data_IF_919339186003
#
_entry.id   IF_919339186003
#
_cell.length_a   1.000
_cell.length_b   1.000
_cell.length_c   1.000
_cell.angle_alpha   90.00
_cell.angle_beta   90.00
_cell.angle_gamma   90.00
#
_symmetry.space_group_name_H-M   'P 1'
#
loop_
_entity.id
_entity.type
_entity.pdbx_description
1 polymer ?
#
# COMPACT_ATOMS: atom_id res chain seq x y z
N UNK A 1 -14.36 12.43 1.98
CA UNK A 1 -15.23 12.11 3.22
C UNK A 1 -15.92 13.34 4.30
N UNK A 2 -17.31 13.05 4.26
CA UNK A 2 -18.07 13.64 4.86
C UNK A 2 -17.21 13.92 6.97
N UNK A 3 -17.41 14.92 7.26
CA UNK A 3 -17.26 14.93 8.69
C UNK A 3 -17.43 13.62 9.57
N UNK A 4 -16.72 12.96 10.06
CA UNK A 4 -17.07 11.76 10.89
C UNK A 4 -17.43 10.55 10.27
N UNK A 5 -16.98 10.70 9.09
CA UNK A 5 -17.59 8.98 8.24
C UNK A 5 -15.80 8.70 7.75
N UNK A 6 -14.82 9.05 8.34
CA UNK A 6 -13.72 8.64 8.20
C UNK A 6 -13.47 7.15 8.47
N UNK A 7 -11.95 6.32 7.79
CA UNK A 7 -11.88 4.98 7.84
C UNK A 7 -13.00 4.09 7.94
N UNK A 8 -13.91 4.47 6.97
CA UNK A 8 -15.36 3.51 6.07
C UNK A 8 -15.25 3.57 4.65
N UNK A 9 -14.96 2.53 3.96
CA UNK A 9 -15.23 2.48 2.46
C UNK A 9 -16.16 2.39 1.74
N UNK A 10 -17.31 2.81 2.37
CA UNK A 10 -19.13 2.48 2.28
C UNK A 10 -19.11 0.96 1.84
N UNK A 11 -20.67 0.68 1.31
CA UNK A 11 -21.18 -0.54 1.43
C UNK A 11 -21.95 -0.65 0.14
N UNK A 12 -22.21 -1.56 -0.40
CA UNK A 12 -21.44 -2.86 -0.62
C UNK A 12 -20.19 -2.76 -1.08
N UNK A 13 -19.31 -3.50 -0.89
CA UNK A 13 -18.06 -3.45 -1.51
C UNK A 13 -17.27 -2.64 -1.98
N UNK A 14 -17.11 -1.65 -0.85
CA UNK A 14 -15.66 -0.41 -0.75
C UNK A 14 -14.78 -0.38 -1.33
N UNK A 15 -14.14 -1.72 -1.50
CA UNK A 15 -12.96 -1.78 -2.21
C UNK A 15 -13.06 -1.39 -3.78
N UNK A 16 -14.12 -2.21 -4.46
CA UNK A 16 -14.43 -1.87 -6.02
C UNK A 16 -14.72 0.04 -6.29
N UNK A 17 -15.30 0.29 -4.81
CA UNK A 17 -15.27 1.99 -5.31
C UNK A 17 -14.77 2.93 -5.30
N UNK A 18 -13.24 2.67 -4.44
CA UNK A 18 -12.06 2.94 -4.25
C UNK A 18 -10.91 2.75 -5.77
N UNK A 19 -11.24 1.43 -6.44
CA UNK A 19 -10.56 1.15 -7.75
C UNK A 19 -11.23 1.81 -8.86
N UNK A 20 -12.59 2.33 -8.67
CA UNK A 20 -12.98 3.03 -9.95
C UNK A 20 -13.00 4.31 -9.42
N UNK A 21 -12.58 5.04 -7.91
CA UNK A 21 -12.15 6.03 -8.31
C UNK A 21 -10.83 6.24 -8.69
N UNK A 22 -10.13 5.71 -9.01
CA UNK A 22 -8.73 5.31 -9.01
C UNK A 22 -8.62 5.75 -10.95
N UNK A 23 -9.64 4.52 -11.24
CA UNK A 23 -10.01 4.46 -12.41
C UNK A 23 -10.02 6.06 -13.09
N UNK A 24 -11.08 6.10 -12.52
CA UNK A 24 -11.83 7.76 -12.65
C UNK A 24 -10.89 9.16 -12.84
N UNK A 25 -9.63 9.15 -11.99
CA UNK A 25 -9.04 10.09 -11.42
C UNK A 25 -7.83 9.76 -12.49
N UNK A 26 -7.66 8.49 -13.36
CA UNK A 26 -6.95 8.23 -14.32
C UNK A 26 -7.07 8.92 -15.61
N UNK A 27 -8.63 8.91 -16.11
CA UNK A 27 -9.01 9.12 -16.93
C UNK A 27 -9.28 10.46 -17.26
N UNK A 28 -9.42 11.24 -15.99
CA UNK A 28 -9.31 12.77 -16.53
C UNK A 28 -7.90 13.07 -17.04
N UNK A 29 -6.71 12.70 -15.86
CA UNK A 29 -5.73 12.49 -16.43
C UNK A 29 -5.26 12.40 -17.74
N UNK A 30 -6.02 11.47 -18.27
CA UNK A 30 -5.59 10.87 -19.98
C UNK A 30 -5.82 12.11 -20.32
N UNK A 31 -7.66 12.68 -20.29
CA UNK A 31 -8.25 13.58 -21.17
C UNK A 31 -7.46 15.05 -20.78
N UNK A 32 -6.67 15.11 -20.13
CA UNK A 32 -6.34 16.71 -19.78
C UNK A 32 -4.85 16.76 -20.45
N UNK A 33 -4.11 15.37 -20.49
CA UNK A 33 -2.60 15.16 -20.60
C UNK A 33 -2.71 14.19 -21.41
N UNK A 34 -3.31 13.92 -22.77
CA UNK A 34 -3.15 13.00 -23.59
C UNK A 34 -2.10 12.38 -23.96
N UNK A 35 -0.93 13.40 -24.57
CA UNK A 35 0.47 12.63 -24.51
C UNK A 35 1.37 12.43 -23.84
N UNK A 36 1.05 12.67 -22.24
CA UNK A 36 2.08 12.41 -21.39
C UNK A 36 1.73 10.69 -20.43
N UNK A 37 2.93 10.22 -20.16
CA UNK A 37 2.76 9.09 -19.79
C UNK A 37 2.24 9.27 -18.23
N UNK A 38 1.27 8.11 -17.90
CA UNK A 38 0.95 8.19 -16.51
C UNK A 38 2.15 7.02 -15.57
N UNK A 39 2.58 7.92 -14.61
CA UNK A 39 3.32 6.52 -13.58
C UNK A 39 2.50 6.28 -12.20
N UNK A 40 1.92 5.06 -11.93
CA UNK A 40 1.33 4.89 -11.03
C UNK A 40 2.14 4.59 -9.19
N UNK A 41 1.77 4.88 -9.01
CA UNK A 41 2.85 5.21 -7.06
C UNK A 41 1.40 4.76 -6.52
N UNK A 42 1.93 3.71 -6.16
CA UNK A 42 1.03 3.03 -4.80
C UNK A 42 2.14 3.12 -3.52
N UNK A 43 1.89 3.51 -2.58
CA UNK A 43 2.08 3.85 -1.12
C UNK A 43 1.12 3.12 0.08
N UNK A 44 1.91 2.02 0.67
CA UNK A 44 0.78 1.23 1.74
C UNK A 44 -0.35 0.65 1.54
N UNK A 45 -1.27 0.72 1.98
CA UNK A 45 -2.71 0.13 1.47
C UNK A 45 -3.18 0.80 -0.27
N UNK A 46 -2.09 2.03 -0.17
CA UNK A 46 -2.42 2.48 -1.89
C UNK A 46 -1.67 1.70 -2.60
N UNK A 47 -0.71 0.60 -2.07
CA UNK A 47 0.01 -0.13 -2.85
C UNK A 47 -0.83 -1.34 -3.53
N UNK A 48 -1.67 -1.91 -2.46
CA UNK A 48 -2.59 -3.07 -2.91
C UNK A 48 -3.25 -1.97 -3.88
N UNK A 49 -3.93 -1.42 -4.11
CA UNK A 49 -4.71 -0.82 -4.97
C UNK A 49 -4.28 -0.75 -6.65
N UNK A 50 -2.90 -0.07 -6.44
CA UNK A 50 -1.85 0.36 -7.42
C UNK A 50 -1.76 -1.00 -8.26
N UNK A 51 -1.52 -1.87 -7.20
CA UNK A 51 -1.64 -3.44 -7.70
C UNK A 51 -2.35 -4.39 -8.53
N UNK A 52 -3.48 -4.05 -7.86
CA UNK A 52 -4.65 -4.26 -8.55
C UNK A 52 -5.65 -3.64 -9.48
N UNK A 53 -4.84 -2.13 -9.36
CA UNK A 53 -5.12 -1.28 -10.86
C UNK A 53 -4.15 -1.99 -11.82
N UNK A 54 -2.86 -2.07 -12.02
CA UNK A 54 -2.56 -2.85 -12.78
C UNK A 54 -2.73 -3.80 -13.67
N UNK A 55 -3.67 -5.01 -12.59
CA UNK A 55 -4.14 -6.51 -13.14
C UNK A 55 -5.40 -5.55 -14.07
N UNK A 56 -6.38 -4.86 -13.82
CA UNK A 56 -7.33 -4.16 -14.67
C UNK A 56 -7.23 -3.11 -16.06
N UNK A 57 -6.36 -2.33 -15.82
CA UNK A 57 -6.26 -1.42 -16.78
C UNK A 57 -4.54 -0.88 -16.98
N UNK A 58 -3.81 -2.09 -17.53
CA UNK A 58 -2.46 -1.88 -17.72
C UNK A 58 -1.93 -0.98 -18.79
N UNK A 59 -3.17 -0.99 -19.74
CA UNK A 59 -2.67 -0.13 -21.01
C UNK A 59 -3.01 1.21 -20.49
N UNK A 60 -3.47 1.80 -19.27
CA UNK A 60 -3.50 3.32 -18.72
C UNK A 60 -2.35 3.75 -17.74
N UNK A 61 -1.32 3.21 -17.13
CA UNK A 61 -0.07 3.34 -16.89
C UNK A 61 0.79 3.26 -17.81
N UNK A 62 1.80 4.21 -17.58
CA UNK A 62 3.40 3.74 -18.31
C UNK A 62 4.27 2.35 -17.42
N UNK A 63 4.21 2.83 -16.38
CA UNK A 63 5.19 1.71 -15.38
C UNK A 63 4.16 2.03 -13.84
N UNK A 64 4.03 1.54 -12.71
CA UNK A 64 4.09 1.23 -11.62
C UNK A 64 4.88 1.32 -10.36
N UNK A 65 4.94 1.81 -9.43
CA UNK A 65 6.02 2.27 -8.57
C UNK A 65 4.80 1.76 -7.14
N UNK A 66 5.62 0.86 -6.42
CA UNK A 66 5.19 0.10 -5.26
C UNK A 66 5.70 0.00 -3.81
N UNK A 67 5.41 1.02 -2.91
CA UNK A 67 6.15 1.55 -1.97
C UNK A 67 5.66 0.98 -0.48
N UNK A 68 6.29 0.20 0.01
CA UNK A 68 5.90 -0.09 1.37
C UNK A 68 4.65 -0.97 1.62
N UNK A 69 4.41 -2.10 0.34
CA UNK A 69 3.63 -3.16 0.47
C UNK A 69 4.21 -4.21 1.17
N UNK A 70 3.18 -4.86 1.62
CA UNK A 70 2.85 -5.99 2.32
C UNK A 70 2.84 -6.93 1.24
N UNK A 71 3.19 -8.29 1.77
CA UNK A 71 2.82 -9.67 0.94
C UNK A 71 2.60 -10.97 1.48
N UNK A 72 2.40 -11.74 0.43
CA UNK A 72 1.31 -12.55 0.85
C UNK A 72 1.28 -12.91 2.02
N UNK A 73 0.37 -13.59 2.74
CA UNK A 73 0.39 -14.19 4.77
C UNK A 73 -1.11 -14.73 4.45
N UNK A 74 -0.90 -15.99 4.84
CA UNK A 74 -2.17 -16.44 5.43
C UNK A 74 -2.87 -15.66 7.26
N UNK A 75 -2.07 -15.35 7.65
CA UNK A 75 -2.77 -14.55 8.86
C UNK A 75 -3.75 -13.08 8.05
N UNK A 76 -3.23 -13.05 6.80
CA UNK A 76 -4.12 -11.79 5.95
C UNK A 76 -5.48 -12.22 6.09
N UNK A 77 -5.67 -13.80 5.21
CA UNK A 77 -6.88 -14.41 5.30
C UNK A 77 -7.39 -14.91 6.43
N UNK A 78 -7.09 -15.01 7.44
CA UNK A 78 -7.60 -14.84 8.62
C UNK A 78 -8.04 -13.90 9.34
N UNK A 79 -7.52 -12.64 8.80
CA UNK A 79 -7.40 -11.26 9.58
C UNK A 79 -8.96 -11.27 9.08
N UNK A 80 -9.18 -11.22 7.42
CA UNK A 80 -10.22 -10.83 6.03
C UNK A 80 -11.28 -11.28 6.83
N UNK A 81 -11.15 -12.95 7.40
CA UNK A 81 -12.51 -13.80 7.67
C UNK A 81 -12.97 -13.20 9.28
N UNK A 82 -11.71 -12.57 10.14
CA UNK A 82 -12.58 -11.90 11.23
C UNK A 82 -12.69 -10.76 11.13
N UNK A 83 -12.37 -9.85 10.45
CA UNK A 83 -12.89 -8.70 10.60
C UNK A 83 -14.60 -8.63 9.82
N UNK A 84 -14.48 -9.78 8.82
CA UNK A 84 -15.95 -9.76 8.22
C UNK A 84 -17.04 -10.46 9.39
N UNK A 85 -16.30 -11.28 10.13
CA UNK A 85 -17.14 -11.66 11.30
C UNK A 85 -17.65 -10.55 12.34
N UNK A 86 -16.97 -9.87 12.41
CA UNK A 86 -17.45 -8.70 13.35
C UNK A 86 -18.10 -7.43 12.57
N UNK A 87 -17.61 -7.26 11.40
CA UNK A 87 -18.92 -6.49 10.67
C UNK A 87 -20.20 -7.12 10.70
N UNK A 88 -20.23 -8.36 10.73
CA UNK A 88 -21.75 -8.93 10.68
C UNK A 88 -22.41 -8.82 12.26
N UNK A 89 -21.23 -8.87 13.32
CA UNK A 89 -22.09 -9.21 14.06
C UNK A 89 -22.24 -7.84 14.80
N UNK A 90 -21.34 -6.54 14.67
CA UNK A 90 -21.15 -5.68 15.55
C UNK A 90 -21.70 -4.35 14.62
N UNK A 91 -21.80 -4.45 13.22
CA UNK A 91 -22.36 -3.55 12.05
C UNK A 91 -20.99 -3.43 11.15
N UNK A 92 -20.99 -3.30 10.38
CA UNK A 92 -19.95 -2.89 9.25
C UNK A 92 -19.16 -1.62 10.09
N UNK A 93 -20.13 -0.51 10.32
CA UNK A 93 -19.07 1.06 10.67
C UNK A 93 -18.68 0.40 11.99
N UNK A 94 -18.88 -0.44 13.03
CA UNK A 94 -17.71 -0.63 14.16
C UNK A 94 -16.23 -1.01 13.69
N UNK A 95 -15.95 -0.11 14.82
CA UNK A 95 -14.26 -0.01 14.53
C UNK A 95 -13.89 -0.47 15.82
N UNK A 96 -13.00 -2.04 15.87
CA UNK A 96 -12.97 -2.77 16.32
C UNK A 96 -11.37 -2.62 17.17
N UNK A 97 -11.17 -2.15 18.56
CA UNK A 97 -10.46 -2.97 19.27
C UNK A 97 -9.17 -3.73 18.68
N UNK A 98 -9.67 -4.76 18.96
CA UNK A 98 -9.04 -6.00 18.12
C UNK A 98 -8.09 -6.13 16.89
N UNK A 99 -9.20 -5.32 15.81
CA UNK A 99 -8.67 -5.43 14.61
C UNK A 99 -7.22 -4.37 14.62
N UNK A 100 -7.36 -3.28 15.21
CA UNK A 100 -6.41 -2.10 15.38
C UNK A 100 -5.52 -2.57 15.70
N UNK A 101 -5.11 -3.54 17.48
CA UNK A 101 -3.95 -4.02 17.78
C UNK A 101 -3.81 -5.35 16.88
N UNK A 102 -4.10 -6.01 16.42
CA UNK A 102 -3.89 -7.45 15.71
C UNK A 102 -2.83 -6.47 14.13
N UNK A 103 -3.65 -5.00 13.66
CA UNK A 103 -3.24 -4.61 12.91
C UNK A 103 -1.71 -3.57 12.72
N UNK A 104 -1.53 -3.00 14.28
CA UNK A 104 -0.57 -1.96 14.26
C UNK A 104 -0.09 -2.42 15.46
N UNK A 105 -0.24 -3.17 16.68
CA UNK A 105 -0.06 -3.20 18.11
C UNK A 105 1.42 -4.09 18.49
N UNK A 106 1.90 -4.37 17.26
CA UNK A 106 3.52 -4.98 16.95
C UNK A 106 4.33 -4.22 16.02
N UNK A 107 4.07 -3.01 15.61
CA UNK A 107 4.40 -2.79 14.33
C UNK A 107 5.96 -1.95 14.92
N UNK A 108 5.62 -1.12 16.53
CA UNK A 108 6.78 -0.21 17.28
C UNK A 108 7.91 -1.32 18.12
N UNK A 109 7.47 -3.25 18.02
CA UNK A 109 8.14 -3.81 19.08
C UNK A 109 9.65 -4.04 18.56
N UNK A 110 10.40 -3.63 17.31
CA UNK A 110 11.91 -3.60 17.05
C UNK A 110 12.28 -1.91 16.83
N UNK A 111 11.81 -0.98 17.83
CA UNK A 111 11.97 0.08 17.57
C UNK A 111 12.80 0.13 19.36
N UNK A 112 13.56 0.37 19.22
CA UNK A 112 14.51 1.23 20.70
C UNK A 112 13.88 2.24 21.36
N UNK A 113 13.69 2.46 22.38
CA UNK A 113 13.13 3.41 22.69
C UNK A 113 11.80 4.54 22.20
N UNK A 114 10.66 3.60 21.53
CA UNK A 114 9.63 4.05 20.35
C UNK A 114 9.17 5.16 21.70
N UNK A 115 8.62 6.36 21.23
CA UNK A 115 8.20 7.39 21.55
C UNK A 115 6.89 7.57 21.29
N UNK A 116 6.66 7.07 20.27
CA UNK A 116 5.04 6.62 19.73
C UNK A 116 4.29 5.43 19.51
N UNK A 117 3.32 5.54 19.11
CA UNK A 117 2.41 4.18 18.26
C UNK A 117 2.62 4.42 16.71
N UNK A 118 3.19 5.35 16.81
CA UNK A 118 3.10 5.49 15.02
C UNK A 118 4.82 5.85 14.75
N UNK A 119 5.76 5.20 15.45
CA UNK A 119 7.16 5.18 15.00
C UNK A 119 7.76 4.15 14.10
N UNK A 120 7.19 3.85 13.86
CA UNK A 120 6.91 2.63 12.65
C UNK A 120 7.07 3.59 11.20
N UNK A 121 6.59 4.48 11.17
CA UNK A 121 6.47 5.20 10.05
C UNK A 121 7.71 5.59 8.96
N UNK A 122 8.00 6.22 10.02
CA UNK A 122 9.63 7.25 9.74
C UNK A 122 10.56 7.58 11.00
N UNK A 123 11.85 7.10 10.70
CA UNK A 123 12.38 8.37 11.64
C UNK A 123 12.36 9.59 12.13
N UNK A 124 12.14 10.36 11.14
CA UNK A 124 11.66 11.97 11.05
C UNK A 124 10.85 12.20 11.89
N UNK A 125 10.87 12.33 13.51
CA UNK A 125 10.33 12.48 14.63
C UNK A 125 9.46 13.61 14.55
N UNK A 126 9.72 15.16 13.43
CA UNK A 126 8.46 16.19 13.07
C UNK A 126 7.95 15.37 12.37
N UNK A 127 8.04 14.46 12.15
CA UNK A 127 6.74 13.99 10.94
C UNK A 127 6.27 13.13 11.40
N UNK A 128 6.79 12.13 12.71
CA UNK A 128 5.57 11.23 13.78
C UNK A 128 4.70 12.04 14.20
N UNK A 129 5.42 13.72 14.87
CA UNK A 129 4.64 14.70 15.42
C UNK A 129 3.64 14.95 15.13
N UNK A 130 3.62 14.87 14.00
CA UNK A 130 2.58 15.79 12.94
C UNK A 130 1.76 15.19 12.81
N UNK A 131 2.08 13.18 12.59
CA UNK A 131 1.19 12.32 12.13
C UNK A 131 -0.07 12.56 13.46
N UNK A 132 0.76 11.98 14.40
CA UNK A 132 -0.18 12.18 15.55
C UNK A 132 -0.68 13.60 16.13
N UNK A 133 -0.69 14.33 15.72
CA UNK A 133 -1.43 15.98 16.08
C UNK A 133 -2.44 16.26 14.89
N UNK A 134 -2.48 15.18 13.76
CA UNK A 134 -3.46 15.31 12.75
C UNK A 134 -4.61 14.75 13.05
N UNK A 135 -5.77 14.92 13.02
CA UNK A 135 -7.14 13.89 13.20
C UNK A 135 -7.30 13.41 11.79
N UNK A 136 -6.76 13.73 10.69
CA UNK A 136 -7.34 13.20 9.74
C UNK A 136 -6.10 12.16 8.82
N UNK A 137 -5.20 11.80 10.03
CA UNK A 137 -3.94 10.62 9.72
C UNK A 137 -4.30 10.07 11.15
N UNK A 138 -5.21 9.72 12.20
CA UNK A 138 -5.25 9.29 13.17
C UNK A 138 -6.58 8.19 13.77
N UNK A 139 -7.52 8.59 12.37
CA UNK A 139 -8.89 8.10 12.46
C UNK A 139 -8.30 6.83 12.28
N UNK A 140 -9.24 5.45 12.74
CA UNK A 140 -9.60 4.33 12.96
C UNK A 140 -10.13 3.54 11.91
N UNK A 141 -10.06 2.66 11.45
CA UNK A 141 -10.39 2.02 10.34
C UNK A 141 -11.66 1.09 10.83
N UNK A 142 -13.30 0.78 10.41
CA UNK A 142 -13.82 0.20 10.71
C UNK A 142 -13.94 -1.57 10.64
N UNK A 143 -14.42 -2.06 11.18
CA UNK A 143 -14.74 -3.85 10.59
C UNK A 143 -14.70 -3.97 8.82
N UNK A 144 -15.58 -3.41 8.57
CA UNK A 144 -15.77 -3.93 7.49
C UNK A 144 -14.49 -3.15 6.27
N UNK A 145 -14.08 -2.24 6.31
CA UNK A 145 -13.12 -1.29 5.90
C UNK A 145 -11.45 -2.14 5.93
N UNK A 146 -11.36 -3.16 7.13
CA UNK A 146 -10.28 -4.07 7.28
C UNK A 146 -10.52 -5.32 6.40
N UNK A 147 -11.77 -5.37 6.35
CA UNK A 147 -12.79 -6.59 5.54
C UNK A 147 -12.11 -6.57 4.27
N UNK A 148 -12.16 -4.96 3.82
CA UNK A 148 -11.99 -5.27 1.90
C UNK A 148 -10.50 -4.50 2.14
N UNK A 149 -9.96 -4.15 2.63
CA UNK A 149 -8.47 -4.28 2.88
C UNK A 149 -7.69 -5.12 2.36
N UNK A 150 -7.91 -6.00 3.59
CA UNK A 150 -7.04 -7.76 3.50
C UNK A 150 -7.52 -8.20 2.25
N UNK A 151 -9.34 -8.19 2.01
CA UNK A 151 -9.62 -8.71 0.58
C UNK A 151 -8.64 -8.59 -0.64
N UNK A 152 -8.52 -6.98 -0.83
CA UNK A 152 -7.85 -6.62 -1.73
C UNK A 152 -6.09 -7.14 -1.72
N UNK A 153 -5.41 -6.97 -0.64
CA UNK A 153 -4.12 -7.78 0.22
C UNK A 153 -4.23 -8.72 -0.49
N UNK A 154 -5.72 -9.68 -0.03
CA UNK A 154 -4.99 -11.54 -0.32
C UNK A 154 -5.31 -11.33 -2.03
N UNK A 155 -6.03 -10.54 -2.63
CA UNK A 155 -6.47 -10.99 -4.41
C UNK A 155 -5.01 -10.27 -4.81
N UNK A 156 -4.21 -9.39 -4.31
CA UNK A 156 -2.92 -9.02 -5.40
C UNK A 156 -1.76 -9.88 -4.83
N UNK A 157 -1.92 -10.58 -3.76
CA UNK A 157 -0.91 -11.66 -2.98
C UNK A 157 -1.03 -13.09 -3.65
N UNK A 158 -2.05 -13.22 -4.58
CA UNK A 158 -2.15 -14.77 -5.17
C UNK A 158 -1.47 -14.62 -6.29
N UNK A 159 -0.84 -15.76 -6.60
CA UNK A 159 -0.54 -16.52 -7.21
C UNK A 159 -1.33 -15.93 -9.20
N UNK A 160 -2.04 -16.26 -9.52
CA UNK A 160 -3.11 -15.77 -10.13
C UNK A 160 -3.29 -14.14 -10.94
N UNK A 161 -3.25 -13.22 -9.87
CA UNK A 161 -3.02 -11.68 -9.53
C UNK A 161 -1.25 -11.44 -10.59
N UNK A 162 -0.39 -12.14 -9.80
CA UNK A 162 0.94 -12.14 -10.54
C UNK A 162 1.02 -12.66 -12.15
N UNK A 163 0.56 -13.49 -12.23
CA UNK A 163 0.23 -14.43 -14.05
C UNK A 163 -0.58 -13.18 -14.73
N UNK A 164 -1.08 -12.60 -13.76
CA UNK A 164 -2.51 -11.25 -14.74
C UNK A 164 -1.74 -10.36 -14.82
N UNK A 165 -0.43 -9.87 -14.32
CA UNK A 165 0.04 -8.83 -14.64
C UNK A 165 0.58 -8.68 -16.34
N UNK A 166 0.39 -7.54 -16.67
CA UNK A 166 1.57 -7.12 -18.29
C UNK A 166 2.60 -7.61 -18.00
N UNK A 167 3.44 -8.23 -18.90
CA UNK A 167 4.91 -8.88 -18.97
C UNK A 167 5.86 -7.49 -19.26
N UNK A 168 5.51 -6.91 -19.99
CA UNK A 168 5.94 -5.66 -20.67
C UNK A 168 6.27 -4.35 -19.48
N UNK A 169 5.35 -4.18 -18.33
CA UNK A 169 4.78 -3.38 -17.49
C UNK A 169 6.15 -2.83 -16.60
N UNK A 170 6.68 -1.84 -16.83
CA UNK A 170 7.79 -1.43 -16.02
C UNK A 170 7.06 -1.62 -14.32
N UNK A 171 8.40 -2.29 -13.24
CA UNK A 171 7.56 -2.54 -11.96
C UNK A 171 8.88 -1.90 -11.12
N UNK A 172 8.94 -1.16 -10.31
CA UNK A 172 9.52 -1.10 -9.27
C UNK A 172 8.88 -1.23 -7.56
N UNK A 173 9.43 -2.04 -6.70
CA UNK A 173 9.07 -2.33 -5.55
C UNK A 173 10.29 -1.43 -5.10
N UNK A 174 9.44 -0.21 -4.15
CA UNK A 174 10.72 -0.17 -3.04
C UNK A 174 10.23 -0.06 -1.49
N UNK A 175 10.81 -0.20 -0.61
CA UNK A 175 10.87 -0.41 0.86
C UNK A 175 11.74 -0.07 1.89
N UNK A 176 11.67 -0.05 3.12
CA UNK A 176 12.55 -0.10 3.89
C UNK A 176 12.82 -1.02 4.91
N UNK A 177 14.05 -1.34 5.06
CA UNK A 177 14.27 -2.31 6.01
C UNK A 177 14.10 -2.72 7.05
N UNK A 178 13.57 -1.14 7.78
CA UNK A 178 13.10 -0.68 8.99
C UNK A 178 11.06 -1.41 8.62
N UNK A 179 10.72 -1.62 7.81
CA UNK A 179 9.20 -1.36 7.59
C UNK A 179 8.37 -2.46 8.07
N UNK A 180 7.79 -2.69 9.33
CA UNK A 180 7.08 -3.60 9.98
C UNK A 180 5.80 -4.31 8.74
N UNK A 181 5.40 -3.12 8.01
CA UNK A 181 3.90 -3.83 7.00
C UNK A 181 4.64 -4.90 6.10
N UNK A 182 5.49 -4.36 5.35
CA UNK A 182 6.67 -4.86 4.48
C UNK A 182 7.49 -6.33 5.14
N UNK A 183 6.96 -6.96 6.47
CA UNK A 183 7.94 -7.88 6.93
C UNK A 183 9.11 -7.62 6.85
N UNK A 184 9.79 -6.16 7.24
CA UNK A 184 11.09 -5.82 6.88
C UNK A 184 11.64 -6.29 5.76
N UNK A 185 11.21 -5.92 4.76
CA UNK A 185 11.43 -6.34 3.20
C UNK A 185 11.49 -8.13 3.40
N UNK A 186 11.25 -8.72 3.63
CA UNK A 186 10.36 -10.32 3.50
C UNK A 186 9.54 -9.99 2.47
N UNK A 187 8.45 -9.52 3.18
CA UNK A 187 7.26 -9.90 1.86
C UNK A 187 7.23 -8.65 0.74
N UNK A 188 8.05 -7.74 0.67
CA UNK A 188 8.18 -6.89 -0.51
C UNK A 188 9.15 -7.79 -1.55
N UNK A 189 10.25 -8.78 -1.29
CA UNK A 189 10.84 -9.61 -1.64
C UNK A 189 10.23 -10.88 -2.45
N UNK A 190 9.11 -11.09 -1.35
CA UNK A 190 7.88 -12.46 -1.76
C UNK A 190 6.93 -11.94 -3.26
N UNK A 191 6.89 -10.50 -2.88
CA UNK A 191 6.23 -9.94 -4.21
C UNK A 191 6.85 -9.92 -5.70
N UNK A 192 8.14 -9.42 -5.04
CA UNK A 192 9.08 -9.49 -6.17
C UNK A 192 9.41 -10.48 -7.05
N UNK A 193 9.36 -11.86 -6.03
CA UNK A 193 9.71 -13.11 -7.08
C UNK A 193 8.68 -13.87 -7.28
N UNK A 194 7.14 -13.04 -6.97
CA UNK A 194 5.91 -13.80 -7.63
C UNK A 194 5.53 -13.11 -9.08
N UNK A 195 6.04 -11.93 -9.07
CA UNK A 195 5.94 -11.35 -10.39
C UNK A 195 7.25 -11.45 -11.24
N UNK A 196 8.55 -11.59 -10.97
CA UNK A 196 9.50 -12.30 -11.60
C UNK A 196 8.99 -14.11 -12.25
N UNK A 197 8.14 -15.02 -11.16
CA UNK A 197 7.97 -15.86 -11.47
C UNK A 197 7.20 -16.23 -12.22
N UNK A 198 6.33 -15.02 -12.43
CA UNK A 198 5.81 -14.76 -13.50
C UNK A 198 5.58 -14.45 -14.99
N UNK A 199 6.80 -14.21 -14.81
CA UNK A 199 7.47 -13.71 -16.21
C UNK A 199 7.93 -12.05 -16.69
N UNK A 200 7.58 -10.92 -15.09
CA UNK A 200 7.58 -9.88 -15.72
C UNK A 200 8.71 -9.24 -15.82
N UNK A 201 9.45 -8.90 -16.99
CA UNK A 201 10.38 -8.58 -17.44
C UNK A 201 11.22 -7.80 -17.18
N UNK A 202 10.85 -6.29 -16.67
CA UNK A 202 11.54 -5.27 -16.06
C UNK A 202 10.86 -5.28 -15.20
N UNK A 203 11.58 -5.52 -13.74
CA UNK A 203 11.47 -5.59 -12.58
C UNK A 203 12.39 -5.34 -11.10
N UNK A 204 12.35 -4.51 -11.11
CA UNK A 204 13.04 -3.68 -9.97
C UNK A 204 12.63 -3.53 -8.28
N UNK A 205 13.54 -4.32 -7.54
CA UNK A 205 13.34 -4.07 -6.33
C UNK A 205 14.31 -3.50 -5.34
N UNK A 206 14.61 -1.98 -4.75
CA UNK A 206 15.19 -1.75 -4.09
C UNK A 206 15.01 -1.66 -2.14
N UNK A 207 15.40 -2.31 -1.55
CA UNK A 207 15.51 -1.65 -0.08
C UNK A 207 16.11 -0.60 0.11
N UNK A 208 15.73 0.21 1.09
CA UNK A 208 17.05 1.27 1.63
C UNK A 208 16.91 0.84 3.26
N UNK A 209 18.25 0.71 3.53
CA UNK A 209 18.71 0.52 5.01
C UNK A 209 18.15 1.62 6.08
N UNK A 210 17.88 1.05 7.00
CA UNK A 210 17.20 1.71 8.37
C UNK A 210 16.40 2.73 7.50
N UNK A 211 15.54 2.09 6.84
CA UNK A 211 14.31 2.93 6.48
C UNK A 211 13.41 2.40 6.40
N UNK A 212 12.18 3.15 7.59
CA UNK A 212 10.93 2.77 8.04
C UNK A 212 9.94 2.77 6.60
N UNK A 213 8.37 2.84 7.12
CA UNK A 213 7.23 2.61 6.18
C UNK A 213 7.43 3.82 5.23
N UNK A 214 7.90 5.18 5.36
CA UNK A 214 6.95 5.84 4.96
C UNK A 214 8.79 6.87 4.31
N UNK A 215 9.31 6.22 3.08
CA UNK A 215 10.37 6.48 2.77
C UNK A 215 10.28 8.06 2.03
N UNK A 216 9.21 8.16 1.31
CA UNK A 216 9.20 9.79 1.18
C UNK A 216 8.95 10.98 2.39
N UNK A 217 9.08 10.23 3.51
CA UNK A 217 9.40 10.92 4.59
C UNK A 217 10.28 10.92 5.53
N UNK A 218 11.37 9.85 4.86
CA UNK A 218 12.45 9.77 6.05
C UNK A 218 13.76 10.65 5.86
N UNK A 219 14.67 10.46 6.80
CA UNK A 219 15.86 11.67 6.84
C UNK A 219 16.43 11.28 5.54
N UNK A 220 16.82 10.48 4.63
CA UNK A 220 17.12 10.46 3.58
C UNK A 220 16.59 10.47 2.59
N UNK A 221 15.43 11.32 2.53
CA UNK A 221 14.29 10.77 1.44
C UNK A 221 15.16 11.51 0.19
N UNK A 222 16.02 12.45 0.40
CA UNK A 222 16.58 13.07 -1.06
C UNK A 222 17.27 11.65 -1.81
N UNK A 223 17.59 10.72 -1.10
CA UNK A 223 18.56 9.60 -1.77
C UNK A 223 17.17 8.52 -2.28
N UNK A 224 16.28 8.75 -1.67
CA UNK A 224 15.08 7.76 -2.54
C UNK A 224 14.09 8.39 -3.72
N UNK A 225 14.06 9.73 -3.46
CA UNK A 225 13.62 10.52 -4.25
C UNK A 225 14.71 10.59 -5.83
N UNK A 226 15.91 10.40 -5.19
CA UNK A 226 16.70 10.74 -6.41
C UNK A 226 16.59 9.28 -7.16
N UNK A 227 16.60 8.36 -6.60
CA UNK A 227 16.56 6.51 -7.02
C UNK A 227 15.28 6.79 -7.91
N UNK A 228 14.32 7.19 -7.33
CA UNK A 228 12.86 6.63 -7.85
C UNK A 228 13.03 7.52 -9.02
N UNK A 229 13.01 9.15 -9.40
CA UNK A 229 13.75 9.57 -10.38
C UNK A 229 14.19 8.99 -11.64
N UNK A 230 15.49 8.76 -11.29
CA UNK A 230 16.35 7.94 -11.85
C UNK A 230 16.03 6.93 -12.99
N UNK A 231 15.60 6.24 -12.17
CA UNK A 231 14.49 4.69 -12.56
C UNK A 231 13.41 5.07 -13.10
N UNK A 232 12.45 6.64 -13.22
CA UNK A 232 11.34 7.13 -14.01
C UNK A 232 12.48 6.97 -15.26
N UNK A 233 12.94 8.13 -15.21
CA UNK A 233 13.82 8.75 -16.64
C UNK A 233 14.23 7.57 -17.47
N UNK A 234 14.71 6.57 -17.10
CA UNK A 234 15.43 5.38 -17.65
C UNK A 234 13.88 4.34 -17.95
N UNK A 235 12.96 4.33 -17.62
CA UNK A 235 11.78 3.55 -17.79
C UNK A 235 11.14 4.46 -19.22
N UNK A 236 10.58 5.68 -19.00
CA UNK A 236 9.65 6.71 -19.39
C UNK A 236 10.31 7.07 -21.19
N UNK A 237 11.51 7.76 -21.04
CA UNK A 237 12.26 7.83 -22.91
C UNK A 237 11.78 7.70 -23.97
#
# INVERSE_FOLDING_TARGET
>A
AKAGEHGHYGEPDGRFHLLNDLHTMNTLLHERFPDTPIILYGHSMGSFYARWYAEKWPESIAAIIISGTAGPSFMNVIGQRLAGLIARVKGPRYVSPLMVKLNFGSYCKKIENAKSANDWLTRDEAVVNAYDADGLCTFQFTASTYREMLATLNHVSSRAWAESINKDLPVLLIAGDGDPVGDYGKGVRKVWAMLGDAGVKDLTCQIFEGGRHELHNENNRDEVFDYVLTWIEDHIS
#
